data_IF_561235073817
#
_entry.id   IF_561235073817
#
_cell.length_a   1.000
_cell.length_b   1.000
_cell.length_c   1.000
_cell.angle_alpha   90.00
_cell.angle_beta   90.00
_cell.angle_gamma   90.00
#
_symmetry.space_group_name_H-M   'P 1'
#
loop_
_entity.id
_entity.type
_entity.pdbx_description
1 polymer ?
#
# COMPACT_ATOMS: atom_id res chain seq x y z
N UNK A 1 -3.14 -15.89 -5.55
CA UNK A 1 -2.45 -15.54 -4.68
C UNK A 1 -0.89 -15.87 -5.27
N UNK A 2 -0.36 -17.14 -5.28
CA UNK A 2 0.82 -17.05 -6.07
C UNK A 2 1.46 -15.90 -7.14
N UNK A 3 0.52 -16.20 -8.29
CA UNK A 3 0.34 -14.83 -9.02
C UNK A 3 0.57 -13.41 -8.80
N UNK A 4 0.46 -13.02 -7.61
CA UNK A 4 0.27 -11.81 -7.04
C UNK A 4 1.40 -11.77 -6.47
N UNK A 5 1.84 -12.67 -5.63
CA UNK A 5 2.76 -12.63 -5.20
C UNK A 5 4.17 -12.71 -6.08
N UNK A 6 4.12 -13.11 -6.67
CA UNK A 6 5.38 -13.25 -8.06
C UNK A 6 5.54 -11.91 -8.34
N UNK A 7 4.32 -11.50 -8.99
CA UNK A 7 4.58 -9.76 -9.40
C UNK A 7 5.14 -9.01 -8.61
N UNK A 8 4.90 -9.32 -6.87
CA UNK A 8 5.80 -8.42 -6.38
C UNK A 8 6.90 -8.67 -5.44
N UNK A 9 7.50 -10.32 -6.03
CA UNK A 9 8.67 -10.02 -5.85
C UNK A 9 9.78 -9.72 -6.94
N UNK A 10 8.82 -9.59 -8.36
CA UNK A 10 9.98 -9.04 -9.19
C UNK A 10 10.27 -7.50 -9.08
N UNK A 11 9.47 -6.73 -7.83
CA UNK A 11 9.92 -5.26 -7.48
C UNK A 11 10.79 -5.48 -6.05
N UNK A 12 12.30 -4.39 -6.47
CA UNK A 12 13.21 -4.44 -5.52
C UNK A 12 12.73 -3.70 -4.30
N UNK A 13 11.59 -3.93 -3.79
CA UNK A 13 11.04 -2.94 -2.06
C UNK A 13 10.08 -4.63 -1.51
N UNK A 14 9.88 -3.65 -0.54
CA UNK A 14 8.81 -4.19 0.50
C UNK A 14 7.71 -3.84 0.45
N UNK A 15 7.08 -4.39 -0.17
CA UNK A 15 5.40 -4.29 -0.27
C UNK A 15 4.31 -5.01 0.43
N UNK A 16 3.62 -4.46 1.52
CA UNK A 16 2.21 -4.86 1.65
C UNK A 16 0.98 -4.03 1.08
N UNK A 17 0.43 -5.36 0.63
CA UNK A 17 -1.30 -4.94 0.58
C UNK A 17 -2.26 -5.26 1.59
N UNK A 18 -3.24 -3.80 2.32
CA UNK A 18 -4.08 -4.48 2.94
C UNK A 18 -5.21 -3.54 3.03
N UNK A 19 -6.63 -4.20 3.24
CA UNK A 19 -7.69 -3.19 3.36
C UNK A 19 -7.48 -2.42 4.60
N UNK A 20 -8.16 -1.72 4.89
CA UNK A 20 -7.91 -0.44 6.06
C UNK A 20 -8.44 -0.93 7.10
N UNK A 21 -8.70 -2.19 7.60
CA UNK A 21 -8.59 -2.90 8.98
C UNK A 21 -7.27 -3.75 8.96
N UNK A 22 -6.45 -3.06 8.39
CA UNK A 22 -5.43 -4.01 8.23
C UNK A 22 -5.19 -5.35 8.04
N UNK A 23 -6.57 -6.24 7.23
CA UNK A 23 -6.30 -7.41 6.63
C UNK A 23 -5.22 -7.64 5.55
N UNK A 24 -4.24 -8.31 5.53
CA UNK A 24 -3.14 -8.48 4.31
C UNK A 24 -3.88 -8.92 3.34
N UNK A 25 -3.65 -8.08 2.14
CA UNK A 25 -4.10 -9.21 0.74
C UNK A 25 -3.27 -10.09 0.63
N UNK A 26 -1.99 -9.26 0.01
CA UNK A 26 -0.90 -10.03 -0.62
C UNK A 26 0.30 -9.00 0.25
N UNK A 27 1.23 -9.76 0.29
CA UNK A 27 2.86 -9.41 -0.01
C UNK A 27 4.03 -9.65 -0.10
N UNK A 28 5.26 -9.68 -0.59
CA UNK A 28 6.26 -9.97 -0.50
C UNK A 28 7.36 -10.07 0.62
N UNK A 29 7.17 -9.94 1.49
CA UNK A 29 8.03 -9.54 2.65
C UNK A 29 7.97 -10.93 3.43
N UNK A 30 9.49 -11.57 3.32
CA UNK A 30 10.19 -12.63 3.82
C UNK A 30 9.74 -12.56 5.20
N UNK A 31 9.17 -14.15 5.46
CA UNK A 31 8.70 -14.23 7.34
C UNK A 31 7.44 -13.34 7.72
N UNK A 32 6.41 -13.43 6.90
CA UNK A 32 4.94 -12.94 7.31
C UNK A 32 4.56 -14.20 6.33
N UNK A 33 3.30 -14.72 6.90
CA UNK A 33 2.60 -15.73 6.44
C UNK A 33 1.23 -15.13 5.83
N UNK A 34 0.79 -15.74 4.89
CA UNK A 34 -0.31 -15.24 4.48
C UNK A 34 -1.06 -15.58 5.22
N UNK A 35 -2.85 -14.83 5.48
CA UNK A 35 -3.56 -14.56 6.30
C UNK A 35 -3.61 -14.04 7.02
N UNK A 36 -2.39 -13.13 7.57
CA UNK A 36 -1.87 -12.40 9.20
C UNK A 36 -2.64 -10.65 8.89
N UNK A 37 -3.41 -10.56 9.87
CA UNK A 37 -3.61 -8.81 9.67
C UNK A 37 -2.12 -8.41 10.46
N UNK A 38 -2.39 -7.34 9.98
CA UNK A 38 -1.20 -6.29 10.75
C UNK A 38 -0.91 -6.28 12.06
N UNK A 39 0.19 -6.07 12.47
CA UNK A 39 0.22 -5.34 14.13
C UNK A 39 -0.83 -4.75 14.83
N UNK A 40 -1.06 -4.39 15.85
CA UNK A 40 -2.23 -3.45 16.02
C UNK A 40 -1.33 -2.38 16.03
N UNK A 41 -0.01 -1.77 16.20
CA UNK A 41 0.99 -0.76 16.12
C UNK A 41 0.51 -0.39 14.99
N UNK A 42 0.94 -0.93 13.91
CA UNK A 42 0.40 -0.72 12.11
C UNK A 42 -0.85 -0.26 11.87
N UNK A 43 -1.80 -0.87 12.34
CA UNK A 43 -3.30 -1.03 12.38
C UNK A 43 -3.63 0.84 12.66
N UNK A 44 -2.96 0.73 13.59
CA UNK A 44 -3.49 2.34 14.23
C UNK A 44 -2.84 3.14 13.91
N UNK A 45 -1.36 3.29 13.52
CA UNK A 45 -1.10 4.13 12.35
C UNK A 45 -1.61 4.03 10.65
N UNK A 46 -1.84 3.61 10.73
CA UNK A 46 -2.99 3.47 9.27
C UNK A 46 -4.25 4.08 9.37
N UNK A 47 -4.72 3.72 10.40
CA UNK A 47 -5.95 4.33 10.80
C UNK A 47 -5.98 5.77 11.03
N UNK A 48 -4.39 6.48 11.95
CA UNK A 48 -4.66 7.77 12.01
C UNK A 48 -4.08 8.25 11.01
N UNK A 49 -3.33 7.84 9.60
CA UNK A 49 -2.88 8.66 8.44
C UNK A 49 -4.63 8.71 7.90
N UNK A 50 -5.17 7.76 8.13
CA UNK A 50 -6.44 7.76 7.71
C UNK A 50 -7.43 8.56 7.83
N UNK A 51 -7.35 8.88 9.15
CA UNK A 51 -8.20 10.13 10.01
C UNK A 51 -7.78 11.55 9.38
N UNK A 52 -6.17 11.34 9.27
CA UNK A 52 -5.72 12.92 8.61
C UNK A 52 -6.00 12.98 7.61
N UNK A 53 -6.00 11.93 6.30
CA UNK A 53 -6.59 12.50 5.13
C UNK A 53 -8.12 12.83 4.77
N UNK A 54 -9.00 12.22 6.00
CA UNK A 54 -10.26 12.27 5.85
C UNK A 54 -10.55 13.83 6.09
N UNK A 55 -10.10 14.42 7.32
CA UNK A 55 -10.17 15.95 7.58
C UNK A 55 -9.60 16.69 6.39
N UNK A 56 -8.52 16.39 5.59
CA UNK A 56 -7.84 17.83 4.38
C UNK A 56 -8.54 17.02 2.70
N UNK A 57 -8.38 16.01 2.83
CA UNK A 57 -8.77 15.62 1.40
C UNK A 57 -10.45 14.28 1.57
N UNK A 58 -10.64 14.75 2.16
CA UNK A 58 -12.51 13.38 2.58
C UNK A 58 -12.44 12.81 1.82
N UNK A 59 -12.79 12.09 0.44
CA UNK A 59 -13.14 11.15 -0.08
C UNK A 59 -11.92 10.41 -0.68
N UNK A 60 -11.01 11.19 -1.38
CA UNK A 60 -9.58 10.90 -1.92
C UNK A 60 -8.42 10.25 -1.31
N UNK A 61 -7.96 9.79 -2.30
CA UNK A 61 -6.46 8.70 -1.74
C UNK A 61 -5.36 9.82 -1.70
N UNK A 62 -4.44 9.20 -0.72
CA UNK A 62 -3.27 10.11 -0.58
C UNK A 62 -1.77 9.49 -0.19
N UNK A 63 -0.86 9.72 -0.04
CA UNK A 63 0.22 9.20 0.20
C UNK A 63 1.21 9.97 1.02
N UNK A 64 1.57 9.19 1.93
CA UNK A 64 2.68 9.86 3.63
C UNK A 64 3.52 9.14 3.27
N UNK A 65 4.85 9.93 3.17
CA UNK A 65 5.98 9.33 3.12
C UNK A 65 7.21 9.83 4.13
N UNK A 66 8.24 9.31 4.21
CA UNK A 66 9.29 9.11 5.12
C UNK A 66 10.40 9.04 4.64
N UNK A 67 11.59 9.55 4.60
CA UNK A 67 13.10 8.95 3.84
C UNK A 67 13.91 9.41 5.09
N UNK A 68 14.88 9.24 5.01
CA UNK A 68 16.07 8.87 6.02
C UNK A 68 17.35 9.75 4.97
N UNK A 69 18.04 9.93 5.32
CA UNK A 69 19.50 10.60 5.33
C UNK A 69 20.09 9.18 4.49
N UNK A 70 20.02 8.10 4.67
CA UNK A 70 20.68 6.56 4.16
C UNK A 70 19.93 6.57 3.01
N UNK A 71 19.05 7.27 2.69
CA UNK A 71 18.27 7.10 1.44
C UNK A 71 16.90 5.95 1.84
N UNK A 72 16.95 4.92 3.14
CA UNK A 72 16.14 4.48 3.17
C UNK A 72 14.39 5.31 3.07
N UNK A 73 13.52 4.42 2.63
CA UNK A 73 12.15 5.00 2.71
C UNK A 73 10.71 4.57 2.68
N UNK A 74 10.22 4.84 3.33
CA UNK A 74 8.67 4.43 3.44
C UNK A 74 7.82 4.76 2.89
N UNK A 75 6.42 4.57 2.32
CA UNK A 75 5.36 5.16 1.75
C UNK A 75 4.13 4.18 2.20
N UNK A 76 3.30 5.07 2.19
CA UNK A 76 2.00 4.41 2.96
C UNK A 76 0.85 4.93 2.03
N UNK A 77 0.65 4.33 0.90
CA UNK A 77 -0.58 5.01 0.06
C UNK A 77 -1.87 4.58 0.22
N UNK A 78 -3.07 5.13 0.45
CA UNK A 78 -4.21 4.78 0.99
C UNK A 78 -5.68 5.41 -0.46
N UNK A 79 -6.01 4.52 -0.60
CA UNK A 79 -6.67 4.63 -1.68
C UNK A 79 -8.09 4.59 -1.17
N UNK A 80 -9.00 5.88 -1.59
CA UNK A 80 -10.46 5.82 -1.31
C UNK A 80 -10.81 5.36 -0.02
N UNK A 81 -10.26 4.73 0.99
CA UNK A 81 -10.54 4.32 2.87
C UNK A 81 -10.86 3.27 2.23
N UNK A 82 -10.22 1.99 1.13
CA UNK A 82 -10.76 0.67 0.79
C UNK A 82 -9.38 -0.12 1.70
N UNK A 83 -8.53 0.35 0.33
CA UNK A 83 -7.09 -0.50 0.23
C UNK A 83 -5.88 0.52 0.43
N UNK A 84 -5.02 -0.22 0.87
CA UNK A 84 -3.25 0.52 1.72
C UNK A 84 -2.73 -0.44 1.03
N UNK A 85 -1.53 0.15 0.58
CA UNK A 85 -0.29 0.33 -0.01
C UNK A 85 1.03 0.33 0.61
N UNK A 86 1.90 -0.19 1.80
CA UNK A 86 2.57 0.35 2.56
C UNK A 86 3.95 -0.55 1.18
N UNK A 87 4.66 0.21 1.05
CA UNK A 87 6.16 0.18 0.39
C UNK A 87 7.27 0.40 1.17
N UNK A 88 8.11 -0.16 1.32
CA UNK A 88 9.63 -0.13 2.28
C UNK A 88 10.65 -0.41 1.01
N UNK A 89 11.72 0.92 0.78
CA UNK A 89 12.57 0.32 -0.11
C UNK A 89 14.21 1.00 0.35
N UNK A 90 15.39 0.62 0.26
CA UNK A 90 16.30 0.90 0.69
C UNK A 90 17.24 1.42 -0.25
N UNK A 91 17.07 3.02 -0.76
CA UNK A 91 17.70 3.58 -1.78
C UNK A 91 16.54 3.95 -2.94
N UNK A 92 17.02 4.91 -3.89
CA UNK A 92 16.10 4.62 -5.18
C UNK A 92 16.17 3.13 -6.04
N UNK A 93 15.07 3.44 -6.53
CA UNK A 93 14.34 1.63 -7.23
C UNK A 93 15.19 1.91 -8.28
N UNK A 94 15.18 1.19 -8.46
CA UNK A 94 15.72 0.57 -10.44
C UNK A 94 14.55 1.13 -11.24
N UNK A 95 15.13 1.66 -12.37
CA UNK A 95 13.67 2.10 -13.61
C UNK A 95 12.52 1.01 -13.45
N UNK A 96 12.99 -0.48 -13.72
CA UNK A 96 12.03 -1.69 -13.93
C UNK A 96 11.55 -1.88 -12.50
N UNK A 97 11.99 -1.61 -11.75
CA UNK A 97 10.97 -1.85 -10.35
C UNK A 97 9.91 -0.40 -9.90
N UNK A 98 10.26 0.34 -10.56
CA UNK A 98 9.77 2.00 -10.30
C UNK A 98 8.45 1.89 -10.95
N UNK A 99 8.92 0.90 -12.38
CA UNK A 99 7.90 1.48 -13.56
C UNK A 99 6.85 0.04 -13.07
N UNK A 100 7.52 -1.17 -12.29
CA UNK A 100 6.39 -2.02 -11.91
C UNK A 100 5.45 -2.04 -10.71
N UNK A 101 6.65 -0.68 -9.77
CA UNK A 101 5.56 -0.31 -8.87
C UNK A 101 4.19 0.73 -9.31
N UNK A 102 4.97 1.39 -9.91
CA UNK A 102 3.48 2.60 -10.47
C UNK A 102 2.59 1.96 -11.40
N UNK A 103 2.74 1.08 -11.96
CA UNK A 103 1.71 -0.01 -12.64
C UNK A 103 0.60 -0.22 -11.41
N UNK A 104 1.32 -1.33 -10.10
CA UNK A 104 0.74 -1.94 -9.08
C UNK A 104 0.00 -0.48 -8.00
N UNK A 105 0.70 0.44 -7.88
CA UNK A 105 -0.33 1.71 -7.59
C UNK A 105 -1.21 2.32 -8.28
N UNK A 106 -1.36 2.53 -9.32
CA UNK A 106 -2.09 2.68 -10.46
C UNK A 106 -3.31 1.78 -10.46
N UNK A 107 -3.22 0.32 -10.27
CA UNK A 107 -3.91 -1.11 -10.67
C UNK A 107 -5.27 -1.25 -9.28
N UNK A 108 -4.12 -1.08 -8.09
CA UNK A 108 -4.57 -0.47 -6.87
C UNK A 108 -5.73 1.06 -6.56
N UNK A 109 -5.27 1.59 -7.02
CA UNK A 109 -6.39 3.03 -7.50
C UNK A 109 -7.65 2.81 -8.52
N UNK A 110 -7.72 2.59 -9.18
CA UNK A 110 -8.59 2.17 -10.35
C UNK A 110 -9.56 0.75 -9.51
N UNK A 111 -8.95 0.14 -9.09
CA UNK A 111 -9.68 -0.74 -7.87
C UNK A 111 -11.00 -0.23 -7.22
N UNK A 112 -9.89 0.72 -6.28
CA UNK A 112 -10.74 1.15 -5.07
C UNK A 112 -11.82 2.29 -6.13
N UNK A 113 -11.69 2.69 -7.01
CA UNK A 113 -12.44 3.79 -7.60
C UNK A 113 -13.62 2.86 -8.21
N UNK A 114 -13.52 1.76 -8.73
CA UNK A 114 -14.40 0.85 -9.79
C UNK A 114 -15.32 0.57 -8.12
N UNK A 115 -14.69 0.06 -7.28
CA UNK A 115 -15.54 -0.48 -5.62
C UNK A 115 -16.71 0.78 -4.90
N UNK A 116 -15.97 2.33 -5.34
CA UNK A 116 -16.76 3.32 -4.92
C UNK A 116 -17.96 3.30 -5.95
N UNK A 117 -17.68 3.49 -6.79
CA UNK A 117 -18.63 3.20 -7.97
C UNK A 117 -19.89 2.07 -8.45
N UNK A 118 -19.70 0.87 -7.65
CA UNK A 118 -20.55 0.20 -7.66
C UNK A 118 -21.02 0.24 -6.32
N UNK A 119 -21.00 1.05 -4.98
CA UNK A 119 -21.87 1.14 -4.34
C UNK A 119 -22.56 2.37 -4.11
N UNK A 120 -22.64 3.16 -5.00
CA UNK A 120 -23.23 4.59 -5.31
C UNK A 120 -24.29 4.33 -6.60
N UNK A 121 -23.68 3.16 -7.07
CA UNK A 121 -25.54 2.52 -7.90
C UNK A 121 -26.35 2.28 -7.21
#
# INVERSE_FOLDING_TARGET
MEKAESQLEEIKAKIIISDVSGNVLVHNVQGVSSGLTLRGDLRDFIDACNTVRENIFMSDSCRFTGQSEDGKGIELHIFKYIISVFVMKSGELERESQDKLNVLLNDMKLFADLIISAHND
#
